data_IF_657031377559
#
_entry.id   IF_657031377559
#
_cell.length_a   1.000
_cell.length_b   1.000
_cell.length_c   1.000
_cell.angle_alpha   90.00
_cell.angle_beta   90.00
_cell.angle_gamma   90.00
#
_symmetry.space_group_name_H-M   'P 1'
#
loop_
_entity.id
_entity.type
_entity.pdbx_description
1 polymer ?
#
# COMPACT_ATOMS: atom_id res chain seq x y z
N UNK A 1 15.62 -28.81 7.71
CA UNK A 1 15.91 -27.32 7.82
C UNK A 1 15.67 -26.54 6.54
N UNK A 2 14.69 -25.81 6.07
CA UNK A 2 15.15 -24.72 5.01
C UNK A 2 15.68 -23.68 5.15
N UNK A 3 16.15 -23.25 3.73
CA UNK A 3 17.20 -22.62 4.16
C UNK A 3 16.00 -21.15 4.91
N UNK A 4 15.41 -21.05 4.65
CA UNK A 4 14.47 -20.14 5.12
C UNK A 4 14.59 -20.11 6.67
N UNK A 5 14.41 -21.36 7.28
CA UNK A 5 14.94 -21.65 8.46
C UNK A 5 16.09 -21.33 9.55
N UNK A 6 16.66 -21.68 8.68
CA UNK A 6 18.37 -21.28 8.96
C UNK A 6 18.23 -19.49 9.21
N UNK A 7 17.91 -18.46 8.17
CA UNK A 7 17.88 -17.20 8.34
C UNK A 7 16.98 -16.37 9.70
N UNK A 8 15.72 -17.34 9.55
CA UNK A 8 14.75 -17.12 10.86
C UNK A 8 15.60 -17.34 12.26
N UNK A 9 15.91 -18.65 12.12
CA UNK A 9 16.94 -18.90 13.72
C UNK A 9 18.03 -17.84 13.50
N UNK A 10 18.63 -17.43 12.64
CA UNK A 10 20.07 -16.37 12.76
C UNK A 10 19.66 -15.25 13.38
N UNK A 11 18.44 -14.90 12.94
CA UNK A 11 17.29 -13.67 13.52
C UNK A 11 17.27 -13.73 14.24
N UNK A 12 16.45 -15.03 14.84
CA UNK A 12 16.15 -15.04 16.28
C UNK A 12 17.40 -15.14 17.67
N UNK A 13 18.74 -15.35 17.16
CA UNK A 13 20.01 -15.02 17.65
C UNK A 13 20.31 -13.70 18.13
N UNK A 14 19.94 -12.91 16.96
CA UNK A 14 20.34 -11.34 16.87
C UNK A 14 19.42 -10.64 17.90
N UNK A 15 18.49 -10.92 18.40
CA UNK A 15 17.38 -10.69 19.27
C UNK A 15 17.91 -10.85 20.92
N UNK A 16 17.50 -9.38 21.28
CA UNK A 16 16.95 -8.45 21.13
C UNK A 16 17.94 -7.81 20.84
N UNK A 17 17.58 -6.98 19.51
CA UNK A 17 18.96 -5.98 18.59
C UNK A 17 19.26 -4.83 19.65
N UNK A 18 20.63 -4.05 19.83
CA UNK A 18 20.34 -2.63 20.53
C UNK A 18 19.60 -1.75 19.68
N UNK A 19 19.24 -0.60 20.10
CA UNK A 19 18.94 0.25 19.74
C UNK A 19 19.08 1.31 18.53
N UNK A 20 20.09 1.27 18.43
CA UNK A 20 21.09 1.72 17.27
C UNK A 20 20.54 1.25 16.14
N UNK A 21 20.85 -0.53 15.95
CA UNK A 21 20.75 -1.30 15.16
C UNK A 21 19.00 -1.38 14.58
N UNK A 22 18.57 -1.05 15.97
CA UNK A 22 16.76 -1.75 15.17
C UNK A 22 16.24 -0.20 14.65
N UNK A 23 16.94 0.79 14.85
CA UNK A 23 16.75 2.35 14.45
C UNK A 23 17.38 2.37 13.03
N UNK A 24 18.24 1.82 12.25
CA UNK A 24 19.11 1.69 11.45
C UNK A 24 18.11 0.73 10.44
N UNK A 25 17.75 -0.13 11.12
CA UNK A 25 16.73 -1.28 10.28
C UNK A 25 15.87 -0.67 10.23
N UNK A 26 14.76 -0.44 11.43
CA UNK A 26 13.85 0.24 10.97
C UNK A 26 13.71 1.60 9.63
N UNK A 27 14.74 2.39 9.77
CA UNK A 27 14.50 3.52 8.63
C UNK A 27 14.76 2.52 7.04
N UNK A 28 15.96 1.53 7.30
CA UNK A 28 16.19 0.85 5.90
C UNK A 28 14.66 0.45 5.52
N UNK A 29 14.28 -0.65 6.39
CA UNK A 29 12.87 -1.27 5.59
C UNK A 29 11.88 -0.01 4.99
N UNK A 30 12.09 1.30 6.07
CA UNK A 30 10.67 1.91 5.68
C UNK A 30 10.89 2.33 4.36
N UNK A 31 12.39 2.84 4.25
CA UNK A 31 12.99 3.48 2.79
C UNK A 31 12.85 2.69 1.44
N UNK A 32 12.90 1.28 1.91
CA UNK A 32 13.25 0.40 1.02
C UNK A 32 11.64 -0.28 0.53
N UNK A 33 10.89 -0.44 1.75
CA UNK A 33 9.31 -1.29 1.57
C UNK A 33 8.81 0.34 0.92
N UNK A 34 8.96 1.66 1.27
CA UNK A 34 8.00 2.52 0.50
C UNK A 34 8.51 2.73 -0.95
N UNK A 35 9.75 2.96 -1.71
CA UNK A 35 10.53 2.94 -3.05
C UNK A 35 9.90 1.98 -3.75
N UNK A 36 10.11 0.22 -3.23
CA UNK A 36 9.65 -0.46 -3.91
C UNK A 36 8.19 -0.33 -4.36
N UNK A 37 7.16 -0.54 -3.24
CA UNK A 37 5.80 -0.85 -3.32
C UNK A 37 5.38 0.53 -3.99
N UNK A 38 5.64 1.96 -4.22
CA UNK A 38 5.58 2.49 -5.20
C UNK A 38 5.91 2.68 -6.37
N UNK A 39 7.03 2.23 -6.28
CA UNK A 39 7.59 2.18 -7.72
C UNK A 39 7.01 0.72 -8.62
N UNK A 40 6.83 -0.44 -7.70
CA UNK A 40 5.80 -1.32 -8.51
C UNK A 40 4.31 -0.74 -9.17
N UNK A 41 4.13 0.31 -8.02
CA UNK A 41 2.40 0.95 -9.35
C UNK A 41 3.31 2.02 -10.14
N UNK A 42 4.34 2.17 -10.29
CA UNK A 42 4.29 3.42 -11.15
C UNK A 42 4.40 5.04 -10.92
N UNK A 43 5.00 4.69 -9.73
CA UNK A 43 5.78 6.23 -8.93
C UNK A 43 7.10 6.21 -9.44
N UNK A 44 7.43 7.83 -9.95
CA UNK A 44 8.45 8.20 -10.56
C UNK A 44 9.74 8.55 -9.74
N UNK A 45 9.61 8.89 -8.59
CA UNK A 45 10.36 9.23 -7.25
C UNK A 45 11.52 8.24 -7.48
N UNK A 46 12.77 8.40 -7.73
CA UNK A 46 14.09 7.64 -7.27
C UNK A 46 14.32 7.51 -5.64
N UNK A 47 15.18 6.58 -5.49
CA UNK A 47 15.62 6.23 -4.06
C UNK A 47 15.39 7.41 -3.18
N UNK A 48 16.44 8.15 -3.73
CA UNK A 48 17.76 9.53 -3.33
C UNK A 48 16.04 10.62 -3.00
N UNK A 49 15.10 10.53 -3.77
CA UNK A 49 14.33 11.79 -3.94
C UNK A 49 13.30 11.66 -2.98
N UNK A 50 12.79 9.83 -2.84
CA UNK A 50 12.04 9.27 -1.73
C UNK A 50 12.94 9.33 -0.10
N UNK A 51 14.34 9.13 -0.61
CA UNK A 51 14.93 9.42 1.08
C UNK A 51 14.79 10.62 1.55
N UNK A 52 15.18 11.76 0.37
CA UNK A 52 15.21 13.16 0.78
C UNK A 52 13.85 13.44 1.33
N UNK A 53 13.15 13.00 1.07
CA UNK A 53 11.13 13.52 0.95
C UNK A 53 10.79 12.90 2.64
N UNK A 54 11.39 11.58 2.91
CA UNK A 54 10.24 10.86 4.19
C UNK A 54 11.66 11.08 5.29
N UNK A 55 12.90 11.17 5.05
CA UNK A 55 13.25 11.74 5.88
C UNK A 55 13.75 12.75 6.73
N UNK A 56 13.73 13.92 5.37
CA UNK A 56 14.26 15.68 5.94
C UNK A 56 13.31 16.10 5.35
N UNK A 57 11.74 16.16 4.72
CA UNK A 57 10.61 16.30 4.41
C UNK A 57 11.07 17.45 3.21
N UNK A 58 12.35 16.79 2.84
CA UNK A 58 12.53 17.96 1.22
C UNK A 58 12.13 17.19 0.00
N UNK A 59 11.79 18.16 -0.77
CA UNK A 59 11.56 18.11 -2.29
C UNK A 59 12.67 18.51 -3.03
N UNK A 60 12.61 17.76 -4.10
CA UNK A 60 14.04 18.05 -5.27
C UNK A 60 13.11 18.80 -5.78
N UNK A 61 13.51 19.37 -7.35
CA UNK A 61 12.83 20.09 -8.20
C UNK A 61 12.76 19.12 -8.91
N UNK A 62 11.55 19.16 -10.26
CA UNK A 62 11.18 18.28 -10.84
C UNK A 62 10.48 16.83 -10.64
N UNK A 63 10.63 17.17 -9.14
CA UNK A 63 9.48 15.75 -8.63
C UNK A 63 7.80 15.72 -9.32
N UNK A 64 7.15 14.62 -9.35
CA UNK A 64 5.83 14.74 -10.07
C UNK A 64 4.89 15.36 -8.27
N UNK A 65 4.24 16.26 -8.41
CA UNK A 65 3.62 16.33 -7.10
C UNK A 65 2.55 14.86 -6.66
N UNK A 66 2.31 14.32 -7.85
CA UNK A 66 1.41 12.75 -7.59
C UNK A 66 2.08 12.34 -6.42
N UNK A 67 3.17 11.89 -7.12
CA UNK A 67 4.26 10.66 -6.59
C UNK A 67 4.77 11.23 -4.96
N UNK A 68 4.76 12.66 -4.70
CA UNK A 68 4.96 12.71 -3.59
C UNK A 68 4.52 12.51 -2.56
N UNK A 69 3.10 13.09 -3.34
CA UNK A 69 1.52 12.81 -2.40
C UNK A 69 0.82 10.99 -2.10
N UNK A 70 1.37 10.47 -2.91
CA UNK A 70 1.54 9.13 -2.96
C UNK A 70 2.64 8.26 -1.89
N UNK A 71 3.73 8.90 -2.20
CA UNK A 71 4.82 8.59 -1.67
C UNK A 71 4.50 8.73 0.02
N UNK A 72 4.31 10.08 0.83
CA UNK A 72 3.77 10.38 1.54
C UNK A 72 2.48 9.78 2.29
N UNK A 73 1.49 9.13 1.36
CA UNK A 73 0.31 8.71 1.69
C UNK A 73 0.61 7.13 2.28
N UNK A 74 1.34 6.45 1.25
CA UNK A 74 2.03 5.27 1.74
C UNK A 74 2.42 4.95 2.83
N UNK A 75 3.38 6.01 3.01
CA UNK A 75 4.62 6.15 4.41
C UNK A 75 3.67 5.91 5.79
N UNK A 76 2.75 7.30 5.93
CA UNK A 76 1.54 6.86 6.71
C UNK A 76 0.78 5.70 6.88
N UNK A 77 0.07 5.17 6.09
CA UNK A 77 0.01 3.60 5.80
C UNK A 77 0.89 2.36 6.52
N UNK A 78 2.07 2.70 6.26
CA UNK A 78 2.86 1.82 6.47
C UNK A 78 3.13 1.83 8.54
N UNK A 79 3.05 3.43 8.77
CA UNK A 79 3.21 3.65 10.16
C UNK A 79 2.15 3.54 10.92
N UNK A 80 0.74 3.53 10.26
CA UNK A 80 -0.87 2.69 10.52
C UNK A 80 -0.55 1.40 11.27
N UNK A 81 -0.09 0.60 9.66
CA UNK A 81 -0.53 -0.97 9.94
C UNK A 81 1.02 -1.15 11.37
N UNK A 82 2.32 -0.53 11.29
CA UNK A 82 3.38 -0.93 12.05
C UNK A 82 2.50 -0.71 13.93
N UNK A 83 2.03 0.49 13.98
CA UNK A 83 1.22 0.30 15.36
C UNK A 83 0.06 -0.35 15.29
N UNK A 84 -0.64 -0.62 14.32
CA UNK A 84 -1.82 -1.68 14.85
C UNK A 84 -0.84 -3.16 15.16
N UNK A 85 0.05 -3.38 14.31
CA UNK A 85 0.54 -4.59 14.59
C UNK A 85 1.32 -5.06 15.56
N UNK A 86 1.51 -4.03 16.32
CA UNK A 86 2.09 -3.95 17.28
C UNK A 86 1.02 -3.84 18.81
N UNK A 87 -0.43 -3.38 18.78
CA UNK A 87 -1.41 -3.77 19.96
C UNK A 87 -1.56 -5.28 19.65
N UNK A 88 -1.49 -5.83 20.13
CA UNK A 88 -2.33 -7.59 20.54
C UNK A 88 -3.75 -7.63 21.00
N UNK A 89 -4.35 -6.50 21.72
CA UNK A 89 -5.39 -6.41 22.14
C UNK A 89 -5.95 -6.46 20.87
N UNK A 90 -6.73 -5.63 20.14
CA UNK A 90 -7.44 -5.77 18.88
C UNK A 90 -7.18 -6.76 17.68
N UNK A 91 -8.53 -7.26 17.61
CA UNK A 91 -8.12 -8.30 15.94
C UNK A 91 -7.96 -7.09 15.02
N UNK A 92 -7.54 -7.65 13.62
CA UNK A 92 -7.60 -6.77 12.37
C UNK A 92 -9.38 -6.20 12.37
N UNK A 93 -9.97 -5.04 12.03
CA UNK A 93 -11.04 -4.55 11.99
C UNK A 93 -11.45 -4.03 10.52
N UNK A 94 -12.49 -4.43 10.29
CA UNK A 94 -12.93 -3.87 8.31
C UNK A 94 -12.59 -2.20 8.49
N UNK A 95 -13.37 -1.29 9.82
CA UNK A 95 -12.81 -0.27 10.10
C UNK A 95 -11.31 0.08 9.71
N UNK A 96 -10.50 -0.16 10.09
CA UNK A 96 -8.82 -0.10 9.86
C UNK A 96 -8.60 -0.47 8.49
N UNK A 97 -9.09 -1.66 8.10
CA UNK A 97 -9.09 -1.52 6.27
C UNK A 97 -9.09 -0.51 5.50
N UNK A 98 -10.81 -0.16 5.86
CA UNK A 98 -11.12 1.46 4.84
C UNK A 98 -10.12 2.74 5.50
N UNK A 99 -10.13 3.12 6.61
CA UNK A 99 -9.10 3.78 7.00
C UNK A 99 -7.43 3.68 6.45
N UNK A 100 -7.16 2.49 5.84
CA UNK A 100 -5.97 2.44 5.38
C UNK A 100 -6.35 2.96 3.80
N UNK A 101 -7.23 2.19 3.38
CA UNK A 101 -7.85 3.16 1.95
C UNK A 101 -8.34 4.45 1.80
N UNK A 102 -9.02 4.73 2.67
CA UNK A 102 -9.07 6.39 2.91
C UNK A 102 -7.48 7.13 2.87
N UNK A 103 -6.74 6.78 3.52
CA UNK A 103 -5.28 7.31 4.39
C UNK A 103 -4.65 7.45 2.33
N UNK A 104 -4.23 6.18 2.20
CA UNK A 104 -3.61 5.85 0.47
C UNK A 104 -4.24 6.49 -0.33
N UNK A 105 -5.26 7.08 -0.50
CA UNK A 105 -5.98 7.29 -1.58
C UNK A 105 -6.39 9.08 -1.27
N UNK A 106 -6.33 9.43 -0.08
CA UNK A 106 -6.33 10.61 0.29
C UNK A 106 -7.96 11.47 0.11
N UNK A 107 -8.14 11.08 -1.31
CA UNK A 107 -9.58 12.13 -1.56
C UNK A 107 -10.38 10.88 -2.97
N UNK A 108 -11.94 11.19 -2.88
CA UNK A 108 -12.13 10.91 -4.07
C UNK A 108 -11.58 11.01 -5.45
N UNK A 109 -11.23 10.07 -5.80
CA UNK A 109 -11.26 10.19 -7.74
C UNK A 109 -11.80 9.77 -8.63
N UNK A 110 -12.30 10.61 -10.09
CA UNK A 110 -12.61 10.20 -11.37
C UNK A 110 -12.07 9.08 -12.26
N UNK A 111 -12.36 7.84 -12.35
CA UNK A 111 -11.39 6.74 -13.28
C UNK A 111 -12.27 7.47 -14.54
N UNK A 112 -11.53 7.21 -15.80
CA UNK A 112 -11.58 7.21 -17.05
C UNK A 112 -11.36 5.71 -17.68
N UNK A 113 -12.02 5.25 -18.55
CA UNK A 113 -11.99 4.16 -19.15
C UNK A 113 -12.84 4.12 -20.74
N UNK A 114 -11.86 3.70 -21.71
CA UNK A 114 -11.99 3.67 -23.16
C UNK A 114 -12.62 2.67 -23.12
N UNK A 115 -13.49 2.10 -23.90
CA UNK A 115 -15.05 1.13 -23.93
C UNK A 115 -14.30 0.80 -25.19
N UNK A 116 -14.34 -0.67 -25.79
CA UNK A 116 -14.35 -1.26 -26.93
C UNK A 116 -14.90 0.04 -28.11
N UNK A 117 -15.66 0.50 -28.40
CA UNK A 117 -16.35 1.36 -29.20
C UNK A 117 -15.72 2.50 -29.55
N UNK A 118 -14.78 3.00 -28.80
CA UNK A 118 -13.95 4.71 -28.69
C UNK A 118 -14.48 5.10 -27.46
N UNK A 119 -15.64 5.11 -26.85
CA UNK A 119 -16.35 6.44 -26.52
C UNK A 119 -15.66 5.94 -25.07
N UNK A 120 -15.33 6.84 -23.97
CA UNK A 120 -15.07 7.07 -22.62
C UNK A 120 -16.24 7.13 -22.10
N UNK A 121 -16.42 6.45 -20.76
CA UNK A 121 -16.71 6.02 -19.37
C UNK A 121 -16.10 6.42 -18.46
N UNK A 122 -16.84 7.20 -17.46
CA UNK A 122 -15.96 7.38 -16.23
C UNK A 122 -16.76 6.81 -14.85
N UNK A 123 -16.29 6.92 -13.76
CA UNK A 123 -16.72 6.24 -12.46
C UNK A 123 -15.97 7.43 -11.31
N UNK A 124 -16.20 7.36 -9.96
CA UNK A 124 -15.86 7.93 -9.26
C UNK A 124 -15.26 6.79 -7.85
N UNK A 125 -14.52 6.47 -7.55
CA UNK A 125 -13.55 5.66 -7.05
C UNK A 125 -13.80 6.45 -5.33
N UNK A 126 -14.64 5.82 -4.44
CA UNK A 126 -14.63 6.90 -3.04
C UNK A 126 -13.68 5.96 -2.27
N UNK A 127 -13.26 6.93 -1.51
CA UNK A 127 -12.09 6.90 -0.49
C UNK A 127 -11.96 6.32 0.97
N UNK A 128 -11.53 5.08 1.28
CA UNK A 128 -12.54 4.52 2.38
C UNK A 128 -13.65 3.71 1.97
N UNK A 129 -14.30 3.47 0.94
CA UNK A 129 -16.00 3.23 0.66
C UNK A 129 -15.61 1.57 -0.01
N UNK A 130 -16.63 0.69 0.14
CA UNK A 130 -16.53 -0.17 -0.90
C UNK A 130 -16.80 0.30 -1.79
N UNK A 131 -16.19 -0.95 -2.83
CA UNK A 131 -16.84 -0.67 -4.16
C UNK A 131 -17.85 -0.81 -4.91
N UNK A 132 -18.84 -0.10 -5.83
CA UNK A 132 -20.30 -0.06 -6.03
C UNK A 132 -20.40 -0.27 -7.46
N UNK A 133 -19.26 -0.88 -7.81
CA UNK A 133 -19.39 -1.45 -9.29
C UNK A 133 -18.53 -2.72 -9.48
N UNK A 134 -19.33 -3.76 -9.85
CA UNK A 134 -18.49 -5.07 -10.50
C UNK A 134 -16.94 -4.67 -10.91
N UNK A 135 -15.86 -5.67 -10.20
CA UNK A 135 -14.88 -5.78 -11.09
C UNK A 135 -14.11 -6.91 -11.57
N UNK A 136 -13.43 -7.16 -12.18
CA UNK A 136 -13.12 -8.60 -13.10
C UNK A 136 -11.53 -8.29 -13.34
N UNK A 137 -10.40 -9.43 -13.34
CA UNK A 137 -9.19 -9.49 -14.11
C UNK A 137 -9.68 -10.27 -15.09
N UNK A 138 -8.80 -9.75 -16.05
CA UNK A 138 -8.19 -11.00 -17.54
C UNK A 138 -7.00 -11.57 -17.21
N UNK A 139 -7.16 -12.72 -17.00
CA UNK A 139 -5.72 -13.60 -16.68
C UNK A 139 -5.06 -13.07 -17.90
N UNK A 140 -3.40 -13.99 -17.57
CA UNK A 140 -2.47 -13.87 -18.71
C UNK A 140 -3.05 -15.01 -19.99
N UNK A 141 -3.95 -15.87 -19.39
CA UNK A 141 -4.54 -17.18 -20.40
C UNK A 141 -5.69 -17.06 -21.20
N UNK A 142 -6.20 -15.50 -20.74
CA UNK A 142 -7.15 -14.80 -21.69
C UNK A 142 -8.47 -14.84 -20.58
N UNK A 143 -8.43 -15.76 -19.44
CA UNK A 143 -9.70 -16.41 -19.31
C UNK A 143 -10.17 -14.97 -18.24
N UNK A 144 -11.45 -15.07 -18.00
CA UNK A 144 -12.01 -13.76 -16.85
C UNK A 144 -12.38 -14.22 -15.57
N UNK A 145 -11.79 -13.30 -14.93
CA UNK A 145 -12.05 -14.20 -13.30
C UNK A 145 -12.78 -12.66 -12.62
N UNK A 146 -14.11 -13.15 -11.80
CA UNK A 146 -15.00 -11.66 -11.77
C UNK A 146 -14.95 -11.93 -10.08
N UNK A 147 -14.29 -10.84 -9.50
CA UNK A 147 -14.61 -10.78 -8.38
C UNK A 147 -16.08 -10.86 -7.54
N UNK A 148 -16.01 -10.66 -6.23
CA UNK A 148 -17.17 -10.44 -5.32
C UNK A 148 -18.11 -9.46 -6.13
N UNK A 149 -19.05 -9.47 -6.02
CA UNK A 149 -20.04 -8.20 -6.30
C UNK A 149 -19.87 -7.08 -5.18
N UNK A 150 -20.52 -6.05 -5.00
CA UNK A 150 -20.69 -5.11 -4.57
C UNK A 150 -21.46 -4.88 -3.58
N UNK A 151 -22.49 -6.02 -4.22
CA UNK A 151 -23.50 -6.41 -2.70
C UNK A 151 -23.14 -7.48 -2.08
N UNK A 152 -22.01 -8.70 -2.41
CA UNK A 152 -21.92 -9.38 -1.56
C UNK A 152 -20.52 -9.25 -0.49
N UNK A 153 -19.34 -7.71 -0.94
CA UNK A 153 -18.77 -7.37 -0.80
C UNK A 153 -18.60 -7.00 0.79
N UNK A 154 -19.42 -6.42 1.02
CA UNK A 154 -19.52 -5.90 3.04
C UNK A 154 -19.49 -7.33 3.44
N UNK A 155 -20.82 -8.41 3.30
CA UNK A 155 -20.56 -9.72 4.34
C UNK A 155 -19.59 -10.36 3.69
N UNK A 156 -18.47 -10.45 3.22
CA UNK A 156 -17.64 -10.99 2.85
C UNK A 156 -16.13 -10.72 3.56
N UNK A 157 -16.15 -9.49 4.03
CA UNK A 157 -15.49 -8.41 4.73
C UNK A 157 -15.59 -8.77 6.43
N UNK A 158 -16.66 -9.15 6.69
CA UNK A 158 -17.06 -9.11 8.34
C UNK A 158 -16.97 -10.76 8.85
N UNK A 159 -16.33 -11.68 8.02
CA UNK A 159 -15.84 -12.67 8.31
C UNK A 159 -15.02 -12.82 7.87
#
# INVERSE_FOLDING_TARGET
>A
MTHIDQLYNEWLSLQPLKPEDKNRLDRKFMLEFNYNSNHIEGNTLTYGQTELLLLFGKVVDEANMKDLEEMKAHNVCLRMIQEEADDKSHPLTETFIRQLHHTLLREDYTMYRQLPDGTTTSYVIHAGVYKTRPNSVITVTGERFEYASPEETPALMTD
#
